data_IF_376514194242
#
_entry.id   IF_376514194242
#
_cell.length_a   1.000
_cell.length_b   1.000
_cell.length_c   1.000
_cell.angle_alpha   90.00
_cell.angle_beta   90.00
_cell.angle_gamma   90.00
#
_symmetry.space_group_name_H-M   'P 1'
#
loop_
_entity.id
_entity.type
_entity.pdbx_description
1 polymer ?
#
# COMPACT_ATOMS: atom_id res chain seq x y z
N UNK A 1 -29.14 5.23 -2.07
CA UNK A 1 -28.26 4.16 -1.56
C UNK A 1 -27.26 3.63 -2.37
N UNK A 2 -27.41 2.98 -4.21
CA UNK A 2 -26.13 2.71 -4.84
C UNK A 2 -25.03 3.57 -4.93
N UNK A 3 -24.97 4.85 -4.83
CA UNK A 3 -24.00 5.87 -5.02
C UNK A 3 -23.35 5.62 -4.13
N UNK A 4 -23.29 5.83 -2.49
CA UNK A 4 -22.30 5.68 -1.34
C UNK A 4 -21.70 4.28 -1.33
N UNK A 5 -22.71 3.28 -1.65
CA UNK A 5 -22.13 1.77 -1.59
C UNK A 5 -21.12 1.26 -2.65
N UNK A 6 -20.96 1.97 -4.23
CA UNK A 6 -20.04 2.44 -5.13
C UNK A 6 -18.94 3.13 -4.80
N UNK A 7 -18.88 4.49 -4.02
CA UNK A 7 -17.52 4.70 -3.61
C UNK A 7 -16.59 4.25 -2.23
N UNK A 8 -17.67 3.73 -1.70
CA UNK A 8 -16.79 2.48 -0.54
C UNK A 8 -15.95 1.24 -0.98
N UNK A 9 -16.65 1.15 -2.12
CA UNK A 9 -16.03 -0.18 -2.22
C UNK A 9 -14.83 -0.06 -3.32
N UNK A 10 -14.98 1.31 -4.16
CA UNK A 10 -14.14 1.75 -4.86
C UNK A 10 -12.97 2.46 -4.00
N UNK A 11 -13.03 3.26 -2.94
CA UNK A 11 -11.73 3.13 -2.06
C UNK A 11 -11.09 1.78 -1.34
N UNK A 12 -12.08 1.21 -1.44
CA UNK A 12 -11.90 -0.78 -0.67
C UNK A 12 -11.19 -1.14 -1.84
N UNK A 13 -11.05 -1.40 -2.96
CA UNK A 13 -10.29 -1.85 -4.36
C UNK A 13 -8.64 -0.49 -4.35
N UNK A 14 -9.22 0.60 -4.77
CA UNK A 14 -7.89 1.27 -4.91
C UNK A 14 -6.98 0.97 -3.28
N UNK A 15 -7.68 0.65 -2.16
CA UNK A 15 -6.44 0.46 -1.38
C UNK A 15 -6.01 -0.71 -1.43
N UNK A 16 -6.59 -2.00 -2.05
CA UNK A 16 -6.04 -3.29 -2.69
C UNK A 16 -4.90 -3.02 -3.38
N UNK A 17 -4.96 -2.54 -4.68
CA UNK A 17 -4.21 -2.35 -5.48
C UNK A 17 -2.88 -1.75 -5.20
N UNK A 18 -3.50 -0.21 -4.22
CA UNK A 18 -2.22 -0.07 -3.36
C UNK A 18 -1.24 -0.37 -2.74
N UNK A 19 -1.86 -1.28 -2.06
CA UNK A 19 -1.29 -2.61 -1.34
C UNK A 19 -0.66 -3.70 -2.04
N UNK A 20 -0.50 -3.47 -3.04
CA UNK A 20 -0.26 -5.09 -4.06
C UNK A 20 1.33 -4.07 -5.18
N UNK A 21 1.13 -2.77 -5.27
CA UNK A 21 1.97 -2.00 -5.56
C UNK A 21 3.40 -2.30 -4.65
N UNK A 22 3.03 -2.24 -3.08
CA UNK A 22 4.55 -2.59 -2.34
C UNK A 22 5.04 -4.03 -2.50
N UNK A 23 4.50 -5.08 -2.78
CA UNK A 23 4.79 -6.52 -2.69
C UNK A 23 6.12 -6.41 -4.07
N UNK A 24 7.10 -6.89 -3.36
CA UNK A 24 8.10 -7.40 -4.24
C UNK A 24 7.83 -8.44 -4.92
N UNK A 25 7.91 -8.09 -6.12
CA UNK A 25 7.68 -9.55 -7.29
C UNK A 25 8.36 -10.43 -7.61
N UNK A 26 7.65 -11.96 -7.18
CA UNK A 26 8.32 -13.27 -7.11
C UNK A 26 8.02 -13.59 -8.55
N UNK A 27 9.20 -14.30 -8.98
CA UNK A 27 9.56 -15.16 -9.84
C UNK A 27 9.41 -14.81 -11.59
N UNK A 28 10.24 -13.48 -11.82
CA UNK A 28 10.02 -12.84 -12.69
C UNK A 28 11.59 -12.62 -13.32
N UNK A 29 12.47 -11.98 -14.37
CA UNK A 29 13.79 -11.93 -14.70
C UNK A 29 14.17 -10.43 -14.04
N UNK A 30 15.55 -10.30 -13.72
CA UNK A 30 15.62 -9.14 -13.21
C UNK A 30 15.66 -7.61 -13.48
N UNK A 31 15.62 -7.55 -15.22
CA UNK A 31 15.24 -6.56 -15.47
C UNK A 31 13.51 -6.65 -15.82
N UNK A 32 12.92 -7.21 -15.99
CA UNK A 32 11.90 -7.03 -15.72
C UNK A 32 11.21 -6.70 -14.78
N UNK A 33 11.94 -7.40 -13.29
CA UNK A 33 11.66 -6.64 -11.78
C UNK A 33 11.80 -5.61 -11.85
N UNK A 34 13.03 -4.97 -11.97
CA UNK A 34 13.48 -3.47 -11.88
C UNK A 34 12.52 -2.66 -12.61
N UNK A 35 12.31 -2.68 -14.30
CA UNK A 35 10.81 -1.93 -14.20
C UNK A 35 9.58 -2.13 -14.04
N UNK A 36 9.01 -3.42 -13.15
CA UNK A 36 7.86 -3.79 -12.39
C UNK A 36 7.92 -2.65 -11.11
N UNK A 37 9.09 -2.46 -10.45
CA UNK A 37 9.18 -1.96 -9.73
C UNK A 37 9.14 -0.48 -9.31
N UNK A 38 10.26 0.12 -10.81
CA UNK A 38 10.20 1.38 -10.74
C UNK A 38 8.21 1.89 -10.88
N UNK A 39 8.10 1.30 -12.18
CA UNK A 39 6.25 1.57 -12.49
C UNK A 39 5.87 1.56 -10.99
N UNK A 40 5.83 0.47 -10.49
CA UNK A 40 4.99 0.65 -9.15
C UNK A 40 5.48 1.70 -8.04
N UNK A 41 6.48 2.15 -8.03
CA UNK A 41 6.81 3.57 -7.12
C UNK A 41 6.47 4.50 -7.45
N UNK A 42 6.13 4.96 -9.26
CA UNK A 42 6.00 5.76 -9.73
C UNK A 42 4.40 5.96 -9.34
N UNK A 43 3.66 4.90 -9.38
CA UNK A 43 2.39 4.86 -8.87
C UNK A 43 1.80 5.06 -7.26
N UNK A 44 3.01 4.01 -6.65
CA UNK A 44 2.75 4.64 -4.95
C UNK A 44 2.83 6.13 -4.72
N UNK A 45 3.99 7.18 -5.69
CA UNK A 45 4.61 7.82 -4.91
C UNK A 45 3.60 9.05 -5.00
N UNK A 46 1.97 8.65 -5.99
CA UNK A 46 1.23 9.42 -6.40
C UNK A 46 0.06 9.71 -5.30
N UNK A 47 -0.35 8.36 -5.41
CA UNK A 47 -1.53 7.32 -4.93
C UNK A 47 -1.00 6.79 -3.18
N UNK A 48 -0.23 6.93 -2.55
CA UNK A 48 -0.63 6.13 -1.12
C UNK A 48 -0.79 7.28 -0.22
N UNK A 49 -0.87 8.82 -0.38
CA UNK A 49 -1.65 9.70 0.31
C UNK A 49 -3.00 10.29 -0.13
N UNK A 50 -3.19 9.07 -1.08
CA UNK A 50 -5.00 9.24 -1.00
C UNK A 50 -5.84 8.25 -0.26
N UNK A 51 -4.84 6.71 -0.95
CA UNK A 51 -5.50 5.85 -0.30
C UNK A 51 -5.28 5.60 0.81
N UNK A 52 -3.95 5.58 1.81
CA UNK A 52 -3.52 5.23 2.83
C UNK A 52 -3.90 6.27 4.14
N UNK A 53 -4.23 7.74 3.14
CA UNK A 53 -4.63 8.51 4.14
C UNK A 53 -5.91 8.25 5.19
N UNK A 54 -5.90 8.60 6.93
CA UNK A 54 -6.36 8.29 7.61
C UNK A 54 -7.71 8.65 7.06
N UNK A 55 -8.34 9.19 6.29
CA UNK A 55 -9.69 9.38 6.28
C UNK A 55 -10.39 8.74 5.30
N UNK A 56 -9.69 7.70 4.64
CA UNK A 56 -10.34 6.85 4.10
C UNK A 56 -10.40 5.59 4.52
N UNK A 57 -9.24 5.50 5.53
CA UNK A 57 -9.03 4.07 6.03
C UNK A 57 -9.80 4.28 7.26
N UNK A 58 -10.38 5.27 7.81
CA UNK A 58 -11.54 5.58 8.98
C UNK A 58 -13.40 5.19 8.56
N UNK A 59 -13.08 5.63 7.34
CA UNK A 59 -14.34 5.31 6.21
C UNK A 59 -14.37 4.22 6.03
N UNK A 60 -13.57 3.35 5.77
CA UNK A 60 -13.65 1.98 5.19
C UNK A 60 -13.84 1.25 6.44
N UNK A 61 -13.04 1.63 7.97
CA UNK A 61 -13.21 0.89 9.06
C UNK A 61 -14.98 1.19 9.83
N UNK A 62 -15.18 2.84 9.52
CA UNK A 62 -16.89 2.91 9.86
C UNK A 62 -17.78 2.07 9.20
N UNK A 63 -17.97 1.59 8.01
CA UNK A 63 -18.38 0.80 7.12
C UNK A 63 -17.93 -1.03 7.42
N UNK A 64 -17.04 -0.86 8.49
CA UNK A 64 -17.25 -2.17 8.40
C UNK A 64 -16.56 -3.62 7.61
N UNK A 65 -15.71 -2.82 6.96
CA UNK A 65 -14.60 -3.08 5.73
C UNK A 65 -13.64 -4.25 6.27
N UNK A 66 -12.86 -2.81 7.59
CA UNK A 66 -11.75 -3.65 7.73
C UNK A 66 -12.00 -3.45 9.19
N UNK A 67 -11.04 -3.97 10.52
CA UNK A 67 -11.08 -4.24 12.04
C UNK A 67 -10.27 -3.02 12.48
N UNK A 68 -10.13 -3.05 13.72
CA UNK A 68 -9.26 -2.16 14.17
C UNK A 68 -7.74 -2.84 14.32
N UNK A 69 -7.35 -3.95 14.14
CA UNK A 69 -6.14 -4.46 13.43
C UNK A 69 -5.71 -4.10 12.48
N UNK A 70 -6.63 -4.15 11.48
CA UNK A 70 -5.97 -4.01 10.23
C UNK A 70 -6.12 -2.65 9.95
N UNK A 71 -6.85 -1.46 10.67
CA UNK A 71 -7.08 0.06 10.61
C UNK A 71 -5.62 0.55 11.23
N UNK A 72 -5.43 -0.57 12.35
CA UNK A 72 -4.29 0.34 12.88
C UNK A 72 -2.94 0.34 11.80
N UNK A 73 -2.60 -1.13 11.14
CA UNK A 73 -1.72 -1.54 10.81
C UNK A 73 -1.51 -0.94 9.30
N UNK A 74 -2.87 -0.16 8.82
CA UNK A 74 -2.63 0.69 7.91
C UNK A 74 -2.33 2.72 8.02
N UNK A 75 -2.66 2.77 9.48
CA UNK A 75 -2.14 3.16 9.91
C UNK A 75 -0.60 3.97 9.84
N UNK A 76 -0.14 2.65 10.45
CA UNK A 76 1.61 2.53 10.88
C UNK A 76 1.93 2.74 9.33
N UNK A 77 1.71 1.94 8.42
CA UNK A 77 1.68 1.90 7.15
C UNK A 77 1.96 3.45 5.89
N UNK A 78 1.03 4.02 6.77
CA UNK A 78 1.47 5.60 5.80
C UNK A 78 2.48 6.36 6.83
N UNK A 79 2.28 6.29 8.04
CA UNK A 79 3.41 7.05 8.25
C UNK A 79 4.68 6.67 8.46
N UNK A 80 4.92 5.33 8.03
CA UNK A 80 6.29 4.00 7.57
C UNK A 80 6.77 4.73 5.65
N UNK A 81 5.60 4.88 5.54
CA UNK A 81 5.78 5.58 3.58
C UNK A 81 6.28 7.22 4.10
N UNK A 82 5.66 7.94 5.18
CA UNK A 82 5.91 9.16 5.10
C UNK A 82 7.44 9.58 5.45
N UNK A 83 7.86 8.67 5.74
CA UNK A 83 9.48 8.34 6.31
C UNK A 83 10.44 8.14 5.37
N UNK A 84 10.41 7.79 4.20
CA UNK A 84 10.72 7.52 2.63
C UNK A 84 11.80 8.77 2.21
N UNK A 85 12.54 8.85 2.11
CA UNK A 85 13.30 10.07 1.68
C UNK A 85 13.40 10.12 0.25
N UNK A 86 12.62 11.00 -0.64
CA UNK A 86 12.97 10.99 -1.59
C UNK A 86 14.13 10.92 -2.82
N UNK A 87 15.54 10.42 -2.12
CA UNK A 87 16.31 9.59 -2.61
C UNK A 87 16.11 8.38 -2.65
N UNK A 88 15.30 7.58 -1.74
CA UNK A 88 15.26 6.09 -1.25
C UNK A 88 13.74 5.48 -2.08
N UNK A 89 13.18 6.60 -2.82
CA UNK A 89 12.31 6.08 -3.55
C UNK A 89 13.05 5.50 -5.47
N UNK A 90 13.80 4.61 -5.02
CA UNK A 90 14.40 4.02 -6.57
C UNK A 90 13.88 2.24 -6.20
N UNK A 91 14.48 1.38 -7.24
CA UNK A 91 14.24 -0.02 -7.21
C UNK A 91 15.65 -0.35 -6.45
N UNK A 92 16.41 -0.15 -6.01
CA UNK A 92 17.65 -0.11 -5.55
C UNK A 92 17.41 -0.49 -4.42
N UNK A 93 16.69 1.01 -3.55
CA UNK A 93 16.73 1.03 -2.35
C UNK A 93 14.96 0.08 -1.67
N UNK A 94 14.33 0.29 -2.47
CA UNK A 94 12.75 -0.84 -2.38
C UNK A 94 13.53 -2.28 -2.30
N UNK A 95 14.27 -2.34 -2.80
CA UNK A 95 14.88 -4.19 -2.62
C UNK A 95 15.82 -4.19 -1.37
N UNK A 96 16.34 -3.01 -0.76
CA UNK A 96 17.66 -3.17 -0.13
C UNK A 96 17.24 -2.27 1.12
N UNK A 97 16.82 -0.97 1.52
CA UNK A 97 16.37 -0.51 1.98
C UNK A 97 15.51 -1.03 3.32
N UNK A 98 16.47 -1.26 4.49
CA UNK A 98 15.60 -1.76 5.46
C UNK A 98 14.23 -0.93 6.10
N UNK A 99 14.05 0.10 5.43
CA UNK A 99 12.78 0.98 5.89
C UNK A 99 11.97 0.18 4.71
N UNK A 100 11.84 -0.08 3.45
CA UNK A 100 11.10 -0.57 2.68
C UNK A 100 11.04 -2.24 2.79
N UNK A 101 11.86 -2.82 3.74
CA UNK A 101 11.42 -4.02 3.81
C UNK A 101 10.77 -4.25 5.26
N UNK A 102 10.74 -3.00 5.91
CA UNK A 102 8.96 -2.76 7.75
C UNK A 102 8.06 -2.80 6.39
N UNK A 103 8.35 -2.11 5.41
CA UNK A 103 7.07 -1.73 4.48
C UNK A 103 6.16 -3.04 3.63
N UNK A 104 7.09 -3.66 3.47
CA UNK A 104 6.78 -5.36 2.68
C UNK A 104 6.45 -5.99 3.72
N UNK A 105 7.20 -6.44 4.91
CA UNK A 105 6.62 -7.24 5.84
C UNK A 105 5.07 -7.06 6.31
N UNK A 106 4.92 -5.73 6.72
CA UNK A 106 3.27 -5.07 7.33
C UNK A 106 2.55 -5.17 6.39
N UNK A 107 3.28 -4.64 4.67
CA UNK A 107 1.54 -4.75 3.45
C UNK A 107 1.50 -6.47 3.87
N UNK A 108 2.29 -7.64 3.81
CA UNK A 108 2.07 -8.53 3.87
C UNK A 108 1.25 -9.14 4.84
N UNK A 109 1.27 -8.41 5.70
CA UNK A 109 0.71 -8.94 6.82
C UNK A 109 -0.90 -8.58 6.88
N UNK A 110 -0.98 -7.44 6.61
CA UNK A 110 -2.80 -6.47 6.11
C UNK A 110 -3.13 -7.82 4.88
N UNK A 111 -2.30 -7.74 3.65
CA UNK A 111 -2.66 -8.66 3.29
C UNK A 111 -3.41 -10.24 2.95
N UNK A 112 -2.78 -10.66 4.07
CA UNK A 112 -2.83 -12.32 4.85
C UNK A 112 -4.20 -12.07 5.94
N UNK A 113 -4.85 -10.74 6.30
CA UNK A 113 -5.68 -10.62 7.04
C UNK A 113 -7.11 -10.21 6.69
N UNK A 114 -7.00 -9.91 4.67
CA UNK A 114 -7.54 -9.23 4.48
C UNK A 114 -8.40 -10.36 3.42
N UNK A 115 -7.44 -11.54 2.91
CA UNK A 115 -7.39 -12.44 2.49
C UNK A 115 -8.36 -13.65 2.46
#
# INVERSE_FOLDING_TARGET
MQRKDNEIIGIYKSLEDTLKLMVVPNCINIDERNHLIEFNLEELEGDFYTFLNPININKLHSENLIDDEVRFKLERLFVLMQDIESKDWNSDSFLTNPKWLVIHNLTKEIAQILS
#
